data_IF_698935748116
#
_entry.id   IF_698935748116
#
_cell.length_a   1.000
_cell.length_b   1.000
_cell.length_c   1.000
_cell.angle_alpha   90.00
_cell.angle_beta   90.00
_cell.angle_gamma   90.00
#
_symmetry.space_group_name_H-M   'P 1'
#
loop_
_entity.id
_entity.type
_entity.pdbx_description
1 polymer ?
#
# COMPACT_ATOMS: atom_id res chain seq x y z
N UNK A 1 18.17 -50.95 -37.36
CA UNK A 1 17.75 -49.82 -36.58
C UNK A 1 19.11 -49.43 -35.64
N UNK A 2 19.48 -47.87 -35.67
CA UNK A 2 20.80 -47.29 -35.46
C UNK A 2 20.65 -47.76 -33.80
N UNK A 3 21.73 -48.28 -33.27
CA UNK A 3 21.58 -48.38 -31.52
C UNK A 3 22.27 -46.90 -30.61
N UNK A 4 21.06 -46.05 -30.40
CA UNK A 4 21.97 -45.01 -29.73
C UNK A 4 22.44 -45.32 -28.73
N UNK A 5 23.40 -44.55 -28.68
CA UNK A 5 24.88 -44.79 -27.77
C UNK A 5 24.38 -44.36 -26.56
N UNK A 6 25.38 -45.23 -25.59
CA UNK A 6 24.93 -45.02 -24.35
C UNK A 6 24.74 -43.43 -23.48
N UNK A 7 26.06 -42.52 -24.69
CA UNK A 7 26.40 -41.08 -23.73
C UNK A 7 25.21 -40.62 -24.23
N UNK A 8 24.83 -40.23 -25.93
CA UNK A 8 23.26 -40.10 -26.07
C UNK A 8 22.37 -39.73 -24.59
N UNK A 9 22.26 -40.67 -24.31
CA UNK A 9 20.97 -41.09 -23.34
C UNK A 9 21.60 -40.33 -22.11
N UNK A 10 23.05 -40.49 -21.61
CA UNK A 10 23.42 -39.83 -20.41
C UNK A 10 22.97 -38.17 -20.47
N UNK A 11 23.26 -37.82 -21.73
CA UNK A 11 23.50 -36.48 -22.12
C UNK A 11 22.05 -35.84 -22.27
N UNK A 12 21.20 -36.22 -22.68
CA UNK A 12 19.88 -36.19 -22.82
C UNK A 12 19.11 -35.99 -21.37
N UNK A 13 19.36 -36.99 -20.42
CA UNK A 13 18.92 -36.79 -19.12
C UNK A 13 19.35 -35.90 -18.45
N UNK A 14 20.70 -35.79 -18.83
CA UNK A 14 22.02 -34.57 -18.15
C UNK A 14 20.86 -32.95 -18.10
N UNK A 15 20.41 -32.84 -19.47
CA UNK A 15 19.96 -31.51 -20.09
C UNK A 15 18.62 -31.61 -19.77
N UNK A 16 17.66 -32.92 -19.58
CA UNK A 16 16.63 -32.88 -18.94
C UNK A 16 16.60 -32.33 -17.65
N UNK A 17 17.50 -33.03 -16.66
CA UNK A 17 17.90 -33.21 -15.18
C UNK A 17 17.25 -31.19 -14.57
N UNK A 18 18.76 -30.10 -15.81
CA UNK A 18 18.95 -29.18 -15.76
C UNK A 18 17.43 -28.37 -16.14
N UNK A 19 16.32 -29.00 -17.22
CA UNK A 19 15.32 -28.22 -17.76
C UNK A 19 14.34 -28.71 -16.38
N UNK A 20 14.52 -29.60 -15.66
CA UNK A 20 13.27 -29.63 -14.85
C UNK A 20 13.72 -28.82 -13.38
N UNK A 21 14.71 -28.54 -12.83
CA UNK A 21 15.23 -28.29 -11.75
C UNK A 21 14.82 -26.57 -12.23
N UNK A 22 14.89 -25.67 -13.74
CA UNK A 22 14.57 -24.65 -13.60
C UNK A 22 13.49 -23.93 -14.04
N UNK A 23 12.33 -25.17 -14.30
CA UNK A 23 11.05 -25.31 -14.09
C UNK A 23 10.68 -24.98 -12.54
N UNK A 24 10.97 -25.65 -11.52
CA UNK A 24 11.15 -25.67 -10.57
C UNK A 24 11.11 -24.55 -9.51
N UNK A 25 12.69 -23.95 -9.70
CA UNK A 25 12.84 -22.44 -9.00
C UNK A 25 11.91 -21.34 -9.87
N UNK A 26 11.21 -21.86 -11.43
CA UNK A 26 10.56 -20.49 -11.42
C UNK A 26 9.26 -20.90 -11.25
N UNK A 27 8.44 -21.97 -10.66
CA UNK A 27 7.54 -21.93 -9.55
C UNK A 27 7.43 -21.56 -8.53
N UNK A 28 8.68 -22.00 -7.60
CA UNK A 28 9.24 -21.43 -6.55
C UNK A 28 9.10 -19.90 -6.12
N UNK A 29 9.81 -18.91 -7.21
CA UNK A 29 10.17 -17.90 -7.57
C UNK A 29 8.38 -17.40 -7.20
N UNK A 30 7.78 -18.06 -8.23
CA UNK A 30 6.50 -17.30 -8.87
C UNK A 30 5.96 -17.79 -7.31
N UNK A 31 5.46 -18.50 -5.99
CA UNK A 31 5.02 -19.06 -5.00
C UNK A 31 5.60 -17.76 -3.78
N UNK A 32 6.69 -17.96 -4.29
CA UNK A 32 7.63 -16.51 -3.11
C UNK A 32 6.96 -15.11 -3.35
N UNK A 33 6.99 -14.74 -4.25
CA UNK A 33 6.14 -13.56 -4.90
C UNK A 33 5.00 -13.07 -4.41
N UNK A 34 4.08 -14.16 -4.33
CA UNK A 34 2.74 -14.36 -4.09
C UNK A 34 2.51 -14.20 -2.92
N UNK A 35 3.63 -15.10 -1.92
CA UNK A 35 3.61 -14.83 -0.53
C UNK A 35 4.12 -13.43 -0.33
N UNK A 36 4.88 -12.90 -0.53
CA UNK A 36 5.60 -11.67 -0.05
C UNK A 36 4.20 -10.19 -0.65
N UNK A 37 3.60 -10.61 -1.28
CA UNK A 37 2.51 -9.54 -1.68
C UNK A 37 1.52 -9.82 -0.62
N UNK A 38 1.11 -11.04 -0.15
CA UNK A 38 0.13 -11.52 0.87
C UNK A 38 0.69 -11.11 2.00
N UNK A 39 2.01 -11.02 2.29
CA UNK A 39 2.95 -10.47 4.13
C UNK A 39 2.74 -8.97 3.83
N UNK A 40 2.79 -8.49 2.57
CA UNK A 40 2.45 -6.80 2.30
C UNK A 40 1.03 -6.63 2.68
N UNK A 41 -0.02 -6.84 2.54
CA UNK A 41 -1.16 -6.88 2.28
C UNK A 41 -1.72 -6.92 3.74
N UNK A 42 -1.13 -8.20 4.57
CA UNK A 42 -1.55 -8.48 6.02
C UNK A 42 -0.80 -7.68 6.61
N UNK A 43 0.21 -7.11 6.69
CA UNK A 43 1.27 -5.94 7.67
C UNK A 43 0.28 -4.61 7.53
N UNK A 44 -0.30 -4.30 6.26
CA UNK A 44 -0.93 -2.99 5.79
C UNK A 44 -2.50 -3.08 6.89
N UNK A 45 -2.98 -4.39 6.44
CA UNK A 45 -4.14 -4.42 7.32
C UNK A 45 -3.61 -4.23 8.80
N UNK A 46 -2.66 -4.51 9.28
CA UNK A 46 -2.53 -4.68 10.52
C UNK A 46 -2.52 -3.16 11.04
N UNK A 47 -2.20 -1.97 10.50
CA UNK A 47 -1.71 -0.75 10.28
C UNK A 47 -3.02 -0.11 10.69
N UNK A 48 -4.10 -0.25 9.64
CA UNK A 48 -5.42 -0.29 10.05
C UNK A 48 -6.12 -0.45 11.17
N UNK A 49 -5.89 -1.50 11.07
CA UNK A 49 -6.62 -2.42 12.23
C UNK A 49 -6.08 -1.69 13.82
N UNK A 50 -4.81 -1.68 14.09
CA UNK A 50 -4.19 -0.78 14.96
C UNK A 50 -4.77 -0.01 14.94
N UNK A 51 -4.92 1.21 14.19
CA UNK A 51 -5.54 2.52 13.91
C UNK A 51 -7.15 2.52 14.47
N UNK A 52 -7.60 1.28 14.07
CA UNK A 52 -9.29 1.87 14.75
C UNK A 52 -8.96 1.13 16.24
N UNK A 53 -8.55 -0.13 16.72
CA UNK A 53 -8.20 -0.12 17.27
C UNK A 53 -7.81 1.00 18.88
N UNK A 54 -6.71 1.77 18.43
CA UNK A 54 -6.34 3.33 18.88
C UNK A 54 -7.81 3.74 19.47
N UNK A 55 -8.63 4.03 18.50
CA UNK A 55 -10.30 4.90 18.22
C UNK A 55 -10.80 3.98 19.75
N UNK A 56 -11.30 2.75 19.41
CA UNK A 56 -11.89 2.15 20.83
C UNK A 56 -11.30 1.54 22.12
N UNK A 57 -9.54 2.23 22.44
CA UNK A 57 -9.12 2.31 23.76
C UNK A 57 -9.01 3.59 23.77
N UNK A 58 -9.73 4.51 23.33
CA UNK A 58 -9.88 6.31 23.70
C UNK A 58 -11.43 6.36 24.21
N UNK A 59 -11.48 5.53 23.63
CA UNK A 59 -13.85 5.53 23.83
C UNK A 59 -13.87 6.41 22.40
N UNK A 60 -13.73 7.02 21.38
CA UNK A 60 -13.71 7.53 20.04
C UNK A 60 -14.54 6.91 19.40
N UNK A 61 -15.35 6.32 18.85
CA UNK A 61 -16.06 5.82 18.04
C UNK A 61 -15.57 6.34 16.39
N UNK A 62 -15.35 5.42 15.84
CA UNK A 62 -14.53 5.76 14.47
C UNK A 62 -15.97 5.76 13.08
N UNK A 63 -16.78 5.31 13.49
CA UNK A 63 -18.20 5.27 12.94
C UNK A 63 -18.62 6.93 13.29
N UNK A 64 -18.53 6.93 14.52
CA UNK A 64 -19.06 8.62 14.82
C UNK A 64 -18.28 9.73 14.09
N UNK A 65 -17.16 9.61 14.10
CA UNK A 65 -15.97 10.38 13.48
C UNK A 65 -16.64 10.93 12.30
N UNK A 66 -16.22 9.53 11.46
CA UNK A 66 -16.77 9.07 9.96
C UNK A 66 -18.32 10.13 9.87
N UNK A 67 -19.15 10.02 10.80
CA UNK A 67 -20.07 10.85 9.88
C UNK A 67 -20.56 12.45 10.50
N UNK A 68 -20.20 12.40 12.34
CA UNK A 68 -20.03 13.66 12.80
C UNK A 68 -18.68 14.62 12.75
N UNK A 69 -17.65 13.88 12.28
CA UNK A 69 -16.21 14.71 12.35
C UNK A 69 -15.78 14.99 13.71
N UNK A 70 -14.74 16.09 13.42
CA UNK A 70 -13.99 16.15 15.27
C UNK A 70 -15.08 17.14 15.78
N UNK A 71 -14.33 16.72 17.27
CA UNK A 71 -14.58 17.23 18.73
C UNK A 71 -13.22 17.75 19.56
N UNK A 72 -13.64 18.39 20.52
CA UNK A 72 -12.70 19.15 21.04
C UNK A 72 -11.99 17.62 21.76
N UNK A 73 -12.39 16.69 21.95
CA UNK A 73 -12.31 15.62 22.91
C UNK A 73 -11.46 14.59 21.65
N UNK A 74 -12.23 14.51 20.60
CA UNK A 74 -11.46 13.48 19.57
C UNK A 74 -10.00 14.35 18.64
N UNK A 75 -9.79 15.51 18.84
CA UNK A 75 -9.04 15.93 17.92
C UNK A 75 -7.85 15.39 17.62
N UNK A 76 -6.93 15.37 18.74
CA UNK A 76 -5.83 14.92 18.88
C UNK A 76 -5.41 13.35 18.30
N UNK A 77 -6.50 12.97 18.45
CA UNK A 77 -6.76 11.30 17.97
C UNK A 77 -7.10 11.12 16.26
N UNK A 78 -7.69 12.07 15.93
CA UNK A 78 -7.91 12.17 14.66
C UNK A 78 -6.82 12.95 13.80
N UNK A 79 -6.10 13.81 14.17
CA UNK A 79 -4.81 14.47 13.59
C UNK A 79 -3.58 13.43 13.16
N UNK A 80 -3.71 12.59 14.69
CA UNK A 80 -2.48 11.37 14.55
C UNK A 80 -3.10 10.36 13.35
N UNK A 81 -4.89 10.37 13.23
CA UNK A 81 -5.04 9.11 12.33
C UNK A 81 -4.80 9.42 11.12
N UNK A 82 -4.50 11.11 10.97
CA UNK A 82 -4.50 11.71 9.33
C UNK A 82 -2.84 11.62 9.08
N UNK A 83 -1.93 11.95 10.12
CA UNK A 83 -0.29 10.99 10.02
C UNK A 83 -0.25 10.04 9.57
N UNK A 84 -1.32 9.45 10.13
CA UNK A 84 -1.07 7.42 9.90
C UNK A 84 -1.59 6.91 8.17
N UNK A 85 -2.19 7.76 7.75
CA UNK A 85 -2.63 7.70 6.54
C UNK A 85 -1.59 8.14 5.50
N UNK A 86 -1.16 9.37 5.43
CA UNK A 86 0.37 9.70 4.91
C UNK A 86 1.45 8.92 4.53
N UNK A 87 1.59 8.56 5.82
CA UNK A 87 2.49 7.47 6.36
C UNK A 87 2.30 5.83 4.76
N UNK A 88 0.87 5.42 5.18
CA UNK A 88 -0.07 4.41 4.35
C UNK A 88 0.51 4.67 2.78
N UNK A 89 0.01 5.87 2.22
CA UNK A 89 -0.24 6.61 1.35
C UNK A 89 1.37 6.90 0.93
N UNK A 90 1.67 6.99 1.08
CA UNK A 90 3.89 7.14 1.23
C UNK A 90 4.06 5.99 0.51
N UNK A 91 3.65 5.12 1.30
CA UNK A 91 4.06 3.40 1.00
C UNK A 91 2.94 2.94 -0.44
N UNK A 92 2.08 3.48 -0.22
CA UNK A 92 1.34 3.02 -1.85
C UNK A 92 1.96 3.42 -3.07
N UNK A 93 2.24 5.01 -2.89
CA UNK A 93 2.73 5.22 -3.98
C UNK A 93 4.14 4.56 -4.62
N UNK A 94 5.06 4.46 -3.37
CA UNK A 94 6.22 3.58 -3.27
C UNK A 94 5.87 2.50 -4.41
N UNK A 95 4.54 1.65 -3.83
CA UNK A 95 4.73 0.31 -4.68
C UNK A 95 4.11 0.33 -6.16
N UNK A 96 3.41 1.77 -6.51
CA UNK A 96 2.50 2.28 -7.66
C UNK A 96 4.11 2.23 -8.34
N UNK A 97 4.88 3.05 -8.01
CA UNK A 97 5.92 3.10 -8.86
C UNK A 97 7.10 2.09 -8.66
N UNK A 98 7.18 1.21 -7.99
CA UNK A 98 7.74 0.01 -8.33
C UNK A 98 7.40 -1.40 -8.98
N UNK A 99 5.85 -1.00 -9.50
CA UNK A 99 5.22 -1.91 -10.32
C UNK A 99 4.49 -3.14 -9.71
N UNK A 100 4.53 -2.64 -8.25
CA UNK A 100 3.59 -3.65 -7.50
C UNK A 100 2.47 -3.73 -7.03
N UNK A 101 1.44 -2.71 -8.05
CA UNK A 101 0.11 -2.11 -7.84
C UNK A 101 -0.42 -2.02 -8.92
N UNK A 102 -1.64 -2.65 -9.21
CA UNK A 102 -2.25 -2.54 -10.49
C UNK A 102 -2.73 -1.12 -10.68
N UNK A 103 -3.04 -0.68 -11.82
CA UNK A 103 -3.40 0.52 -12.05
C UNK A 103 -4.75 1.29 -11.48
N UNK A 104 -5.74 0.12 -11.65
CA UNK A 104 -7.08 -0.02 -11.21
C UNK A 104 -7.54 -0.03 -9.47
N UNK A 105 -6.22 -0.50 -8.85
CA UNK A 105 -5.84 -0.22 -7.08
C UNK A 105 -5.25 1.09 -6.82
N UNK A 106 -4.69 1.25 -7.90
CA UNK A 106 -3.53 2.49 -7.95
C UNK A 106 -4.68 4.00 -7.64
N UNK A 107 -5.35 3.97 -9.10
CA UNK A 107 -6.61 4.94 -8.79
C UNK A 107 -7.64 4.58 -7.73
N UNK A 108 -7.79 3.71 -6.92
CA UNK A 108 -8.56 3.89 -5.52
C UNK A 108 -7.81 4.44 -4.73
N UNK A 109 -6.51 4.18 -4.70
CA UNK A 109 -5.75 4.60 -3.72
C UNK A 109 -5.50 6.29 -3.78
N UNK A 110 -4.97 6.83 -4.92
CA UNK A 110 -5.52 8.35 -5.51
C UNK A 110 -6.69 8.99 -5.14
N UNK A 111 -7.96 8.18 -5.21
CA UNK A 111 -8.97 8.66 -4.52
C UNK A 111 -8.97 9.18 -2.83
N UNK A 112 -8.54 7.83 -2.48
CA UNK A 112 -8.07 8.34 -0.65
C UNK A 112 -7.33 9.19 -0.50
N UNK A 113 -6.28 9.56 -1.18
CA UNK A 113 -5.12 10.18 -1.01
C UNK A 113 -5.82 12.21 -1.23
N UNK A 114 -6.88 11.63 -2.29
CA UNK A 114 -7.38 13.21 -2.71
C UNK A 114 -8.22 13.23 -1.30
N UNK A 115 -9.14 12.63 -1.29
CA UNK A 115 -9.67 12.54 0.21
C UNK A 115 -9.12 12.66 1.14
N UNK A 116 -7.62 12.35 1.79
CA UNK A 116 -7.04 13.04 2.74
C UNK A 116 -6.60 14.26 2.82
N UNK A 117 -5.86 14.90 1.44
CA UNK A 117 -5.63 16.21 1.16
C UNK A 117 -7.02 17.29 1.44
N UNK A 118 -8.03 16.67 1.06
CA UNK A 118 -9.17 17.73 1.34
C UNK A 118 -10.52 17.14 2.47
N UNK A 119 -9.49 16.75 3.51
CA UNK A 119 -10.48 16.47 5.10
C UNK A 119 -11.39 15.72 4.88
N UNK A 120 -10.74 14.29 4.35
CA UNK A 120 -11.60 12.85 4.14
C UNK A 120 -12.85 13.17 3.91
N UNK A 121 -13.57 13.94 3.09
CA UNK A 121 -14.48 14.63 2.98
C UNK A 121 -15.55 15.24 3.97
N UNK A 122 -15.19 15.28 5.06
CA UNK A 122 -15.46 16.11 5.93
C UNK A 122 -15.26 17.61 5.77
N UNK A 123 -16.58 18.33 5.99
CA UNK A 123 -15.67 20.12 5.26
C UNK A 123 -15.22 20.88 7.08
N UNK A 124 -15.37 20.21 8.25
CA UNK A 124 -15.09 20.86 9.38
C UNK A 124 -12.98 20.39 9.55
N UNK A 125 -12.73 19.19 8.71
CA UNK A 125 -11.41 19.17 8.51
C UNK A 125 -10.42 19.66 7.35
N UNK A 126 -11.26 20.53 6.61
CA UNK A 126 -10.46 20.83 5.20
C UNK A 126 -9.28 21.45 5.72
N UNK A 127 -9.12 23.01 6.62
CA UNK A 127 -8.40 23.44 7.18
C UNK A 127 -6.98 22.81 8.08
N UNK A 128 -7.42 21.59 8.67
CA UNK A 128 -6.52 20.84 9.30
C UNK A 128 -5.71 19.87 8.59
N UNK A 129 -6.68 19.67 7.12
CA UNK A 129 -6.23 18.39 6.39
C UNK A 129 -4.57 19.37 5.93
N UNK A 130 -4.93 20.72 5.25
CA UNK A 130 -3.85 21.50 5.15
C UNK A 130 -2.90 21.84 5.97
N UNK A 131 -2.93 21.93 7.28
CA UNK A 131 -1.81 22.08 8.66
C UNK A 131 -1.14 20.82 8.34
N UNK A 132 -1.84 19.62 8.07
CA UNK A 132 -1.04 18.55 8.69
C UNK A 132 -0.62 17.90 6.96
N UNK A 133 -0.97 18.62 5.64
CA UNK A 133 -0.23 18.64 4.64
C UNK A 133 1.39 19.33 5.04
N UNK A 134 1.29 20.72 5.40
CA UNK A 134 2.36 21.90 5.42
C UNK A 134 3.20 20.85 6.55
N UNK A 135 2.89 20.30 7.54
CA UNK A 135 4.21 19.50 8.11
C UNK A 135 4.70 18.25 7.37
N UNK A 136 3.91 17.87 6.28
CA UNK A 136 4.20 16.31 6.09
C UNK A 136 5.20 16.57 4.33
N UNK A 137 4.70 17.51 3.58
CA UNK A 137 5.43 17.99 2.42
C UNK A 137 6.80 18.00 2.29
N UNK A 138 7.53 18.26 3.24
CA UNK A 138 9.01 18.71 3.17
C UNK A 138 10.08 17.32 4.02
N UNK A 139 8.81 16.75 4.03
CA UNK A 139 9.41 14.80 4.10
C UNK A 139 9.39 14.04 3.24
N UNK A 140 8.27 14.12 2.34
CA UNK A 140 7.81 13.33 1.77
C UNK A 140 8.68 13.03 0.51
N UNK A 141 8.53 12.12 -1.00
CA UNK A 141 8.92 11.78 -1.92
C UNK A 141 8.65 13.00 -2.95
N UNK A 142 9.38 14.00 -3.69
CA UNK A 142 9.16 14.97 -4.46
C UNK A 142 7.96 14.55 -5.42
N UNK A 143 7.68 13.80 -5.95
CA UNK A 143 7.17 12.82 -7.19
C UNK A 143 5.29 13.08 -6.50
N UNK A 144 5.66 12.56 -5.25
CA UNK A 144 4.48 12.42 -4.57
C UNK A 144 4.00 13.56 -4.08
N UNK A 145 4.47 14.47 -3.65
CA UNK A 145 4.59 16.01 -3.32
C UNK A 145 3.57 16.77 -4.26
N UNK A 146 4.23 16.59 -5.82
CA UNK A 146 3.95 17.40 -6.69
C UNK A 146 2.43 16.18 -7.35
N UNK A 147 2.75 15.08 -7.39
CA UNK A 147 1.32 14.62 -7.41
C UNK A 147 -0.03 15.01 -6.96
N UNK A 148 0.17 15.10 -5.31
CA UNK A 148 -0.84 15.24 -4.07
C UNK A 148 -1.38 16.70 -4.72
N UNK A 149 -0.23 17.83 -4.75
CA UNK A 149 -0.53 19.18 -5.41
C UNK A 149 -1.13 19.43 -6.51
N UNK A 150 -1.17 18.73 -7.36
CA UNK A 150 -1.92 18.28 -8.54
C UNK A 150 -3.45 17.63 -8.63
N UNK A 151 -4.14 17.35 -7.29
CA UNK A 151 -5.13 16.95 -7.06
C UNK A 151 -5.88 18.20 -7.04
N UNK A 152 -7.29 18.16 -7.23
CA UNK A 152 -8.12 20.05 -7.50
C UNK A 152 -8.51 19.70 -5.81
N UNK A 153 -8.59 21.13 -4.82
CA UNK A 153 -8.24 21.36 -3.66
C UNK A 153 -10.01 21.97 -3.58
N UNK A 154 -10.76 20.86 -2.93
CA UNK A 154 -12.05 21.04 -2.76
C UNK A 154 -12.35 21.75 -1.33
N UNK A 155 -11.49 21.74 -1.20
CA UNK A 155 -11.47 22.58 0.59
C UNK A 155 -11.88 24.27 -0.44
#
# INVERSE_FOLDING_TARGET
MKKVSLDVWIQSVGMLSVLAGLIFVGLEMRQSQLFALAAQQTARMEVFVDAVSTFSETGVNFQDFQANGISEENETLVENFMHQLWWVHENDFLQYNLGLMDESIWEAKLRAIGALYNGLGIPALCERAKLIWDVRRPVLDPELVALVESIPENC
#
